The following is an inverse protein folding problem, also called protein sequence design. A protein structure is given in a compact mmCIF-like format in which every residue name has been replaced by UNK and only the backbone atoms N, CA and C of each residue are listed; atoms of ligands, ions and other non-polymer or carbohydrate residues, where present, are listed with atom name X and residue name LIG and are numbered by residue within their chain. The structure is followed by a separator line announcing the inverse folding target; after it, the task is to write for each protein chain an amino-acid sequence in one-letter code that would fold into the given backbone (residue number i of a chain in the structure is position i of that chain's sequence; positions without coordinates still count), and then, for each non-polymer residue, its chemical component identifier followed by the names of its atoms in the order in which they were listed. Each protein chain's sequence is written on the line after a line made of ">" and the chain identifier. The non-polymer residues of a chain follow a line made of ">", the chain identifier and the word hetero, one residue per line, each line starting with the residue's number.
data_IF_324335641057
#
_entry.id   IF_324335641057
#
_cell.length_a   1.000
_cell.length_b   1.000
_cell.length_c   1.000
_cell.angle_alpha   90.00
_cell.angle_beta   90.00
_cell.angle_gamma   90.00
#
_symmetry.space_group_name_H-M   'P 1'
#
loop_
_entity.id
_entity.type
_entity.pdbx_description
1 polymer ?
#
# COMPACT_ATOMS: atom_id res chain seq x y z
N UNK A 1 0.00 11.52 10.89
CA UNK A 1 -0.39 12.50 11.28
C UNK A 1 -0.40 13.89 10.70
N UNK A 2 -1.28 14.31 10.24
CA UNK A 2 -1.31 15.52 9.62
C UNK A 2 -1.97 16.76 10.22
N UNK A 3 -1.27 17.89 10.48
CA UNK A 3 -1.70 19.42 10.84
C UNK A 3 -2.04 20.46 9.88
N UNK A 4 -3.01 20.82 10.29
CA UNK A 4 -3.25 21.93 9.68
C UNK A 4 -3.49 23.44 10.21
N UNK A 5 -2.33 24.10 9.63
CA UNK A 5 -2.04 24.75 11.06
C UNK A 5 -2.16 26.64 10.02
N UNK A 6 -2.75 26.53 8.65
CA UNK A 6 -3.23 27.68 8.10
C UNK A 6 -4.29 27.69 7.84
N UNK A 7 -4.68 28.56 7.76
CA UNK A 7 -6.14 29.18 7.62
C UNK A 7 -6.50 28.80 6.11
N UNK A 8 -7.70 28.31 5.23
CA UNK A 8 -7.90 27.33 4.02
C UNK A 8 -6.71 26.19 4.01
N UNK A 9 -6.14 25.78 4.82
CA UNK A 9 -5.18 24.31 4.45
C UNK A 9 -6.12 23.10 4.05
N UNK A 10 -5.53 22.69 3.10
CA UNK A 10 -6.23 21.09 2.93
C UNK A 10 -4.85 19.88 2.98
N UNK A 11 -5.54 18.50 3.68
CA UNK A 11 -4.32 18.03 3.52
C UNK A 11 -5.39 16.44 3.66
N UNK A 12 -4.54 15.46 3.09
CA UNK A 12 -4.94 13.77 2.69
C UNK A 12 -4.39 13.06 3.67
N UNK A 13 -4.42 11.81 3.96
CA UNK A 13 -3.06 11.00 4.23
C UNK A 13 -4.23 9.37 3.93
N UNK A 14 -4.05 8.74 3.38
CA UNK A 14 -3.93 7.40 2.46
C UNK A 14 -3.28 6.07 3.78
N UNK A 15 -3.66 5.11 4.24
CA UNK A 15 -2.86 3.88 5.10
C UNK A 15 -3.62 2.79 4.07
N UNK A 16 -2.97 2.19 3.44
CA UNK A 16 -3.09 0.92 2.63
C UNK A 16 -2.45 0.00 3.72
N UNK A 17 -2.78 -1.30 3.94
CA UNK A 17 -2.21 -2.47 4.45
C UNK A 17 -2.63 -3.68 3.92
N UNK A 18 -1.47 -4.24 3.85
CA UNK A 18 -1.85 -5.93 3.48
C UNK A 18 -1.48 -6.88 3.97
N UNK A 19 -1.97 -7.67 5.15
CA UNK A 19 -0.88 -8.96 5.44
C UNK A 19 -0.91 -9.94 4.69
N UNK A 20 0.63 -10.54 4.77
CA UNK A 20 1.41 -11.42 3.84
C UNK A 20 0.99 -12.34 5.03
N UNK A 21 0.96 -12.91 6.12
CA UNK A 21 0.68 -14.38 6.71
C UNK A 21 -0.01 -14.71 7.58
N UNK A 22 0.14 -15.64 8.30
CA UNK A 22 -1.27 -15.61 9.15
C UNK A 22 -0.82 -14.58 10.46
N UNK A 23 0.61 -14.80 11.04
CA UNK A 23 1.32 -14.16 12.25
C UNK A 23 1.31 -12.78 11.82
N UNK A 24 1.29 -12.21 10.64
CA UNK A 24 1.20 -10.49 10.54
C UNK A 24 0.07 -9.97 11.35
N UNK A 25 1.04 -8.84 11.38
CA UNK A 25 0.18 -7.87 12.30
C UNK A 25 0.31 -6.15 11.62
N UNK A 26 -0.92 -5.87 11.43
CA UNK A 26 -1.04 -4.08 11.55
C UNK A 26 -1.50 -3.37 12.00
N UNK A 27 -0.59 -2.10 12.64
CA UNK A 27 -1.45 -1.24 13.34
C UNK A 27 -0.89 0.41 12.84
N UNK A 28 -2.80 1.07 12.77
CA UNK A 28 -2.24 1.81 11.91
C UNK A 28 -3.38 3.16 13.06
N UNK A 29 -2.32 4.42 13.55
CA UNK A 29 -3.02 5.15 14.55
C UNK A 29 -2.76 6.71 13.49
N UNK A 30 -3.75 6.98 12.79
CA UNK A 30 -3.63 8.19 12.20
C UNK A 30 -4.18 9.55 13.15
N UNK A 31 -3.43 10.63 12.89
CA UNK A 31 -3.48 11.81 13.73
C UNK A 31 -3.92 13.03 13.36
N UNK A 32 -5.33 13.85 13.01
CA UNK A 32 -5.93 15.14 12.37
C UNK A 32 -5.94 16.22 13.27
N UNK A 33 -4.85 17.15 13.43
CA UNK A 33 -5.14 18.19 14.24
C UNK A 33 -5.68 19.70 13.13
N UNK A 34 -6.69 19.79 13.14
CA UNK A 34 -7.17 21.53 12.51
C UNK A 34 -6.97 22.22 13.68
N UNK A 35 -5.77 23.43 13.49
CA UNK A 35 -5.77 24.18 14.00
C UNK A 35 -6.80 25.80 13.87
N UNK A 36 -7.76 25.85 12.54
CA UNK A 36 -8.65 27.07 12.38
C UNK A 36 -10.07 26.29 11.70
N UNK A 37 -11.01 27.11 11.79
CA UNK A 37 -12.03 26.42 11.01
C UNK A 37 -12.01 26.63 9.87
N UNK A 38 -11.43 27.06 8.92
CA UNK A 38 -11.15 26.69 7.40
C UNK A 38 -10.20 25.74 6.76
N UNK A 39 -10.30 24.74 7.60
CA UNK A 39 -9.45 23.61 7.23
C UNK A 39 -10.28 22.42 6.80
N UNK A 40 -9.89 21.62 5.55
CA UNK A 40 -10.20 20.36 5.20
C UNK A 40 -8.51 19.10 5.38
N UNK A 41 -9.20 18.13 6.49
CA UNK A 41 -8.32 17.30 6.52
C UNK A 41 -9.21 16.16 6.21
N UNK A 42 -8.47 15.29 5.44
CA UNK A 42 -9.36 13.74 5.58
C UNK A 42 -8.42 12.61 5.49
N UNK A 43 -8.62 11.25 5.99
CA UNK A 43 -8.25 10.56 6.59
C UNK A 43 -8.93 9.23 5.38
N UNK A 44 -7.83 8.04 5.24
CA UNK A 44 -8.56 6.88 4.47
C UNK A 44 -7.34 5.64 4.62
N UNK A 45 -8.04 4.39 5.56
CA UNK A 45 -7.33 3.25 5.44
C UNK A 45 -8.14 2.06 5.04
N UNK A 46 -7.21 0.80 4.25
CA UNK A 46 -7.46 0.02 4.04
C UNK A 46 -6.67 -1.04 4.41
N UNK A 47 -7.20 -2.20 5.25
CA UNK A 47 -6.24 -2.93 5.56
C UNK A 47 -7.21 -4.07 5.75
N UNK A 48 -6.15 -5.49 4.85
CA UNK A 48 -6.90 -6.40 4.55
C UNK A 48 -5.99 -7.53 4.19
N UNK A 49 -6.53 -8.99 3.96
CA UNK A 49 -5.37 -10.20 3.50
C UNK A 49 -5.55 -9.98 1.79
N UNK A 50 -4.52 -10.46 1.40
CA UNK A 50 -4.76 -11.15 -0.14
C UNK A 50 -6.27 -11.78 -0.24
N UNK A 51 -6.99 -11.81 -1.24
CA UNK A 51 -8.10 -12.56 -1.34
C UNK A 51 -8.17 -14.06 -2.13
N UNK A 52 -8.46 -14.71 -1.25
CA UNK A 52 -8.44 -16.39 -2.17
C UNK A 52 -9.16 -16.54 -3.35
N UNK A 53 -10.16 -15.86 -3.92
CA UNK A 53 -11.04 -15.25 -4.81
C UNK A 53 -9.71 -15.16 -6.50
N UNK A 54 -9.06 -14.13 -5.63
CA UNK A 54 -7.84 -13.15 -6.83
C UNK A 54 -6.76 -14.09 -6.77
N UNK A 55 -6.16 -15.31 -6.24
CA UNK A 55 -5.10 -16.32 -6.02
C UNK A 55 -5.69 -17.56 -6.94
N UNK A 56 -6.72 -17.69 -6.79
CA UNK A 56 -7.75 -18.75 -7.64
C UNK A 56 -8.14 -18.11 -9.13
N UNK A 57 -8.26 -17.16 -9.28
CA UNK A 57 -8.23 -16.07 -10.23
C UNK A 57 -7.31 -16.22 -11.09
N UNK A 58 -5.97 -15.84 -10.71
CA UNK A 58 -4.91 -16.03 -11.14
C UNK A 58 -4.10 -17.86 -11.57
N UNK A 59 -4.62 -18.07 -10.84
CA UNK A 59 -4.36 -19.91 -10.83
C UNK A 59 -5.62 -20.47 -11.99
N UNK A 60 -6.42 -20.36 -12.18
CA UNK A 60 -7.35 -20.47 -13.43
C UNK A 60 -6.67 -19.94 -15.11
N UNK A 61 -5.78 -18.68 -14.82
CA UNK A 61 -4.72 -17.83 -15.89
C UNK A 61 -3.59 -18.88 -16.13
N UNK A 62 -3.06 -19.68 -15.70
CA UNK A 62 -2.03 -20.55 -15.63
C UNK A 62 -0.79 -20.23 -14.56
N UNK A 63 -1.44 -19.07 -13.75
CA UNK A 63 0.01 -19.00 -12.75
C UNK A 63 -0.33 -20.19 -11.76
N UNK A 64 1.20 -20.40 -11.15
CA UNK A 64 0.77 -21.13 -9.46
C UNK A 64 0.79 -20.15 -8.37
N UNK A 65 0.30 -21.05 -7.78
CA UNK A 65 0.08 -19.88 -5.97
C UNK A 65 0.86 -18.65 -5.66
N UNK A 66 2.11 -18.94 -5.78
CA UNK A 66 3.36 -18.47 -4.88
C UNK A 66 3.29 -17.10 -6.53
N UNK A 67 3.40 -17.46 -8.13
CA UNK A 67 3.03 -16.27 -8.98
C UNK A 67 1.80 -15.51 -8.20
N UNK A 68 0.83 -16.00 -8.47
CA UNK A 68 -0.40 -15.34 -8.27
C UNK A 68 -0.24 -14.22 -6.88
N UNK A 69 0.08 -14.79 -5.69
CA UNK A 69 0.40 -14.02 -5.16
C UNK A 69 1.59 -12.47 -4.92
N UNK A 70 2.73 -13.07 -5.90
CA UNK A 70 3.77 -12.29 -6.33
C UNK A 70 2.94 -11.32 -7.19
N UNK A 71 2.13 -11.59 -8.09
CA UNK A 71 1.56 -10.56 -9.08
C UNK A 71 0.55 -9.42 -8.11
N UNK A 72 -0.06 -10.02 -7.60
CA UNK A 72 -0.76 -9.07 -6.23
C UNK A 72 -0.06 -8.05 -5.48
N UNK A 73 0.79 -8.75 -5.03
CA UNK A 73 1.67 -8.14 -3.61
C UNK A 73 2.42 -6.84 -4.69
N UNK A 74 3.06 -7.29 -6.14
CA UNK A 74 3.23 -6.05 -6.97
C UNK A 74 2.65 -5.09 -7.53
N UNK A 75 1.38 -5.65 -7.57
CA UNK A 75 0.24 -4.42 -7.92
C UNK A 75 0.03 -3.59 -6.76
N UNK A 76 -0.07 -4.11 -5.79
CA UNK A 76 -0.74 -3.22 -4.12
C UNK A 76 0.84 -2.42 -4.14
N UNK A 77 2.17 -2.76 -4.32
CA UNK A 77 3.31 -2.55 -3.84
C UNK A 77 3.86 -1.58 -5.22
N UNK A 78 3.13 -0.95 -5.72
CA UNK A 78 3.22 -0.45 -7.15
C UNK A 78 3.39 1.18 -7.26
N UNK A 79 4.47 1.92 -6.68
CA UNK A 79 4.30 3.25 -6.20
C UNK A 79 4.34 3.62 -7.60
N UNK A 80 3.64 4.98 -7.82
CA UNK A 80 4.29 5.60 -9.05
C UNK A 80 5.18 7.06 -8.63
N UNK A 81 6.42 7.23 -8.44
CA UNK A 81 7.90 7.76 -7.91
C UNK A 81 7.91 8.68 -8.97
N UNK A 82 7.44 10.01 -9.22
CA UNK A 82 7.91 10.80 -10.40
C UNK A 82 9.19 11.63 -10.17
N UNK A 83 9.71 11.53 -10.89
CA UNK A 83 11.60 11.16 -11.85
C UNK A 83 12.04 10.39 -11.29
N UNK A 84 11.81 9.59 -10.65
CA UNK A 84 12.61 8.60 -10.21
C UNK A 84 13.60 7.83 -11.38
N UNK A 85 15.45 7.35 -10.95
CA UNK A 85 16.16 7.32 -12.09
C UNK A 85 15.28 5.82 -12.69
N UNK A 86 15.66 5.06 -13.75
CA UNK A 86 15.58 3.70 -14.07
C UNK A 86 16.31 2.72 -13.36
N UNK A 87 17.77 3.20 -12.74
CA UNK A 87 18.51 1.88 -11.80
C UNK A 87 17.76 2.35 -10.59
N UNK A 88 17.30 3.41 -9.79
CA UNK A 88 16.25 3.15 -8.26
C UNK A 88 15.24 2.38 -8.64
N UNK A 89 14.34 2.41 -9.90
CA UNK A 89 13.11 1.38 -10.39
C UNK A 89 13.48 0.17 -10.17
N UNK A 90 14.55 -0.09 -10.64
CA UNK A 90 14.79 -1.63 -10.91
C UNK A 90 15.35 -2.46 -9.76
N UNK A 91 15.98 -1.45 -8.30
CA UNK A 91 16.38 -1.83 -7.32
C UNK A 91 15.40 -1.86 -6.33
N UNK A 92 13.82 -0.79 -6.53
CA UNK A 92 12.64 -1.39 -5.71
C UNK A 92 11.78 -2.28 -6.31
N UNK A 93 11.53 -2.52 -7.77
CA UNK A 93 11.01 -3.80 -8.16
C UNK A 93 11.93 -5.48 -7.53
N UNK A 94 12.73 -5.34 -7.33
CA UNK A 94 13.89 -6.30 -7.20
C UNK A 94 13.67 -6.43 -5.24
N UNK A 95 13.61 -5.56 -5.03
CA UNK A 95 13.02 -5.28 -3.09
C UNK A 95 12.14 -5.99 -3.41
N UNK A 96 11.04 -5.75 -4.20
CA UNK A 96 9.07 -6.18 -4.10
C UNK A 96 9.63 -7.85 -4.19
N UNK A 97 10.05 -7.93 -5.26
CA UNK A 97 10.02 -9.64 -5.62
C UNK A 97 10.79 -10.67 -4.59
N UNK A 98 12.00 -9.94 -3.84
CA UNK A 98 12.80 -10.53 -2.77
C UNK A 98 11.40 -10.42 -1.57
N UNK A 99 11.00 -9.78 -1.42
CA UNK A 99 9.83 -9.71 -0.21
C UNK A 99 8.80 -10.32 -0.03
N UNK A 100 8.28 -10.68 -1.65
CA UNK A 100 6.96 -11.28 -1.48
C UNK A 100 7.84 -13.21 -2.19
N UNK A 101 8.63 -13.35 -2.03
CA UNK A 101 9.01 -14.94 -1.80
C UNK A 101 9.11 -15.73 -0.32
N UNK A 102 8.66 -16.83 -0.45
CA UNK A 102 7.74 -17.62 0.80
C UNK A 102 6.99 -16.99 1.41
N UNK A 103 6.22 -16.39 1.11
CA UNK A 103 4.61 -16.11 1.53
C UNK A 103 3.77 -16.95 0.71
#
# INVERSE_FOLDING_TARGET
>A
KIVGSAEGSSGHIECDGLLLSNDSEIVTIPELIAKHNNIRLTHEASIGRIAEEQILYLMSKGFNEDEAKEIIVRGFMKIDIPDLSGEMRKTIEQAIIVASRGL
#
